data_IF_266880162146
#
_entry.id   IF_266880162146
#
_cell.length_a   1.000
_cell.length_b   1.000
_cell.length_c   1.000
_cell.angle_alpha   90.00
_cell.angle_beta   90.00
_cell.angle_gamma   90.00
#
_symmetry.space_group_name_H-M   'P 1'
#
loop_
_entity.id
_entity.type
_entity.pdbx_description
1 polymer ?
#
# COMPACT_ATOMS: atom_id res chain seq x y z
N UNK A 1 -36.16 -32.59 -74.61
CA UNK A 1 -36.32 -32.64 -73.47
C UNK A 1 -34.65 -33.17 -73.37
N UNK A 2 -33.57 -31.90 -73.00
CA UNK A 2 -32.41 -32.18 -71.87
C UNK A 2 -32.18 -30.82 -71.46
N UNK A 3 -32.04 -30.84 -69.55
CA UNK A 3 -31.70 -29.81 -69.11
C UNK A 3 -30.35 -30.02 -68.98
N UNK A 4 -29.06 -28.80 -69.23
CA UNK A 4 -27.61 -28.93 -68.74
C UNK A 4 -27.26 -28.55 -67.48
N UNK A 5 -26.56 -29.03 -66.31
CA UNK A 5 -26.01 -28.48 -65.43
C UNK A 5 -24.61 -27.98 -65.94
N UNK A 6 -24.22 -26.98 -65.12
CA UNK A 6 -23.96 -26.86 -63.85
C UNK A 6 -23.25 -25.80 -63.39
N UNK A 7 -23.61 -24.26 -63.35
CA UNK A 7 -22.98 -23.48 -62.92
C UNK A 7 -22.40 -23.55 -61.47
N UNK A 8 -21.15 -24.59 -60.82
CA UNK A 8 -20.32 -24.94 -59.57
C UNK A 8 -19.50 -24.91 -59.36
N UNK A 9 -18.26 -24.24 -60.61
CA UNK A 9 -17.46 -24.55 -60.16
C UNK A 9 -16.72 -23.30 -60.12
N UNK A 10 -17.28 -21.99 -60.54
CA UNK A 10 -16.66 -20.73 -60.60
C UNK A 10 -16.59 -20.09 -59.32
N UNK A 11 -17.73 -20.07 -58.28
CA UNK A 11 -18.14 -19.23 -56.85
C UNK A 11 -17.26 -19.81 -55.99
N UNK A 12 -16.69 -21.08 -55.96
CA UNK A 12 -15.69 -21.49 -54.55
C UNK A 12 -14.34 -21.07 -54.73
N UNK A 13 -13.88 -20.28 -55.60
CA UNK A 13 -12.22 -19.71 -55.77
C UNK A 13 -12.32 -18.62 -55.42
N UNK A 14 -13.25 -17.78 -55.43
CA UNK A 14 -13.69 -16.00 -55.16
C UNK A 14 -13.64 -16.02 -53.73
N UNK A 15 -13.92 -17.12 -52.65
CA UNK A 15 -14.56 -16.88 -50.95
C UNK A 15 -13.46 -17.08 -50.45
N UNK A 16 -12.03 -17.67 -51.06
CA UNK A 16 -10.72 -17.74 -50.67
C UNK A 16 -9.88 -17.40 -50.31
N UNK A 17 -10.45 -15.89 -50.99
CA UNK A 17 -9.43 -14.66 -51.31
C UNK A 17 -9.76 -14.17 -50.39
N UNK A 18 -11.03 -13.70 -49.97
CA UNK A 18 -11.33 -13.08 -48.68
C UNK A 18 -11.10 -13.11 -47.27
N UNK A 19 -10.66 -14.16 -46.92
CA UNK A 19 -10.69 -14.79 -46.06
C UNK A 19 -8.81 -14.48 -45.05
N UNK A 20 -8.07 -14.10 -45.55
CA UNK A 20 -6.87 -12.96 -45.63
C UNK A 20 -6.39 -11.80 -45.68
N UNK A 21 -7.91 -11.71 -45.46
CA UNK A 21 -7.48 -9.99 -45.07
C UNK A 21 -6.97 -10.09 -43.66
N UNK A 22 -6.00 -10.28 -43.20
CA UNK A 22 -5.35 -9.86 -42.08
C UNK A 22 -5.28 -8.60 -41.93
N UNK A 23 -6.82 -8.23 -40.66
CA UNK A 23 -6.96 -6.81 -40.19
C UNK A 23 -5.53 -6.29 -39.74
N UNK A 24 -4.76 -5.45 -40.43
CA UNK A 24 -3.51 -5.05 -40.23
C UNK A 24 -3.92 -3.95 -38.98
N UNK A 25 -4.50 -4.29 -37.22
CA UNK A 25 -4.50 -4.08 -36.65
C UNK A 25 -3.56 -3.37 -36.43
N UNK A 26 -3.35 -1.64 -36.99
CA UNK A 26 -2.72 -0.38 -36.54
C UNK A 26 -2.24 -0.84 -34.70
N UNK A 27 -1.35 -1.35 -34.71
CA UNK A 27 -0.66 -0.90 -33.48
C UNK A 27 -0.08 0.55 -33.11
N UNK A 28 -1.36 1.08 -32.71
CA UNK A 28 -1.24 2.59 -32.47
C UNK A 28 -0.20 2.92 -31.61
N UNK A 29 0.98 2.84 -32.31
CA UNK A 29 2.55 3.73 -31.30
C UNK A 29 1.88 4.18 -30.14
N UNK A 30 1.47 3.64 -28.49
CA UNK A 30 1.14 4.09 -27.86
C UNK A 30 2.79 5.21 -27.47
N UNK A 31 2.81 6.34 -27.35
CA UNK A 31 3.71 7.07 -27.43
C UNK A 31 3.90 7.58 -26.37
N UNK A 32 4.93 6.70 -25.48
CA UNK A 32 4.89 6.38 -23.99
C UNK A 32 5.98 7.57 -23.69
N UNK A 33 5.41 8.51 -22.80
CA UNK A 33 6.11 9.66 -22.00
C UNK A 33 7.25 8.70 -21.52
N UNK A 34 8.69 10.22 -21.23
CA UNK A 34 10.06 9.54 -20.81
C UNK A 34 10.31 8.56 -19.77
N UNK A 35 8.92 9.05 -19.08
CA UNK A 35 8.78 8.34 -17.17
C UNK A 35 8.60 6.81 -17.46
N UNK A 36 7.57 6.46 -18.65
CA UNK A 36 6.80 5.39 -18.89
C UNK A 36 7.44 4.69 -19.68
N UNK A 37 8.61 4.95 -20.54
CA UNK A 37 9.26 4.07 -21.79
C UNK A 37 9.91 3.13 -21.08
N UNK A 38 10.72 2.82 -20.02
CA UNK A 38 11.67 2.26 -19.41
C UNK A 38 10.49 1.12 -18.82
N UNK A 39 9.57 1.25 -18.98
CA UNK A 39 8.52 0.29 -17.99
C UNK A 39 8.38 -1.12 -18.70
N UNK A 40 8.50 -2.03 -18.58
CA UNK A 40 8.42 -3.18 -19.01
C UNK A 40 6.68 -3.69 -19.00
N UNK A 41 5.59 -3.38 -20.00
CA UNK A 41 4.55 -3.88 -19.44
C UNK A 41 3.73 -5.35 -20.34
N UNK A 42 3.10 -5.23 -19.60
CA UNK A 42 2.29 -6.79 -19.99
C UNK A 42 1.02 -6.88 -21.43
N UNK A 43 0.83 -7.65 -22.12
CA UNK A 43 0.23 -7.55 -23.46
C UNK A 43 -1.41 -6.96 -22.77
N UNK A 44 -1.93 -5.85 -23.27
CA UNK A 44 -3.38 -5.33 -23.16
C UNK A 44 -2.99 -4.51 -21.55
N UNK A 45 -2.11 -4.36 -20.98
CA UNK A 45 -2.08 -3.57 -19.95
C UNK A 45 -1.71 -1.88 -20.60
N UNK A 46 -2.26 -0.98 -20.14
CA UNK A 46 -1.22 0.83 -20.33
C UNK A 46 -1.19 1.23 -18.85
N UNK A 47 0.08 1.66 -19.04
CA UNK A 47 0.66 2.37 -17.87
C UNK A 47 0.63 4.15 -18.10
N UNK A 48 -0.02 5.31 -17.28
CA UNK A 48 -0.27 6.27 -17.51
C UNK A 48 0.60 6.95 -15.84
N UNK A 49 1.70 8.07 -16.85
CA UNK A 49 2.65 9.12 -15.78
C UNK A 49 1.27 10.12 -15.20
N UNK A 50 0.30 9.87 -14.12
CA UNK A 50 -0.35 11.02 -13.34
C UNK A 50 0.34 12.11 -12.90
N UNK A 51 1.17 11.82 -12.03
CA UNK A 51 1.91 12.30 -11.43
C UNK A 51 3.45 12.06 -10.48
N UNK A 52 4.17 13.38 -10.50
CA UNK A 52 5.58 13.33 -9.05
C UNK A 52 5.51 13.78 -8.15
N UNK A 53 5.55 12.90 -7.19
CA UNK A 53 5.79 13.99 -5.47
C UNK A 53 6.82 14.40 -5.50
N UNK A 54 7.62 14.18 -5.77
CA UNK A 54 9.55 14.76 -5.42
C UNK A 54 9.84 15.85 -6.18
N UNK A 55 9.40 15.98 -7.42
CA UNK A 55 9.38 17.11 -8.64
C UNK A 55 8.24 17.94 -8.06
N UNK A 56 7.29 17.68 -7.46
CA UNK A 56 6.34 19.06 -6.78
C UNK A 56 6.48 18.79 -5.71
N UNK A 57 7.93 18.19 -5.31
CA UNK A 57 7.89 18.76 -3.15
C UNK A 57 7.12 18.56 -2.57
N UNK A 58 6.41 17.66 -2.61
CA UNK A 58 5.02 16.86 -1.92
C UNK A 58 6.18 15.65 -1.49
N UNK A 59 7.35 15.71 -1.10
CA UNK A 59 8.24 14.22 -0.46
C UNK A 59 7.93 12.83 -1.58
N UNK A 60 7.90 11.78 -0.87
CA UNK A 60 8.38 10.60 -1.46
C UNK A 60 6.97 9.71 -0.93
N UNK A 61 6.00 9.51 -1.60
CA UNK A 61 5.20 8.55 -1.21
C UNK A 61 4.98 7.41 -0.72
N UNK A 62 4.82 6.35 0.25
CA UNK A 62 5.48 5.12 0.30
C UNK A 62 4.05 4.65 0.93
N UNK A 63 2.91 5.34 0.76
CA UNK A 63 1.90 4.65 1.13
C UNK A 63 0.94 5.17 0.47
N UNK A 64 -0.57 4.17 -0.34
CA UNK A 64 -1.80 5.16 -0.46
C UNK A 64 -3.05 4.03 -0.73
N UNK A 65 -4.31 4.93 -0.05
CA UNK A 65 -5.71 3.87 0.46
C UNK A 65 -6.77 4.82 -1.12
N UNK A 66 -7.54 4.16 -1.42
CA UNK A 66 -8.84 4.80 -1.31
C UNK A 66 -9.61 5.10 -0.71
N UNK A 67 -11.10 6.38 -0.49
CA UNK A 67 -11.51 6.65 0.49
C UNK A 67 -13.02 5.81 -0.59
N UNK A 68 -14.41 6.47 0.45
CA UNK A 68 -15.55 5.62 0.06
C UNK A 68 -15.91 6.83 -1.16
N UNK A 69 -15.39 7.62 -1.79
CA UNK A 69 -15.64 8.45 -2.92
C UNK A 69 -14.46 7.96 -4.00
N UNK A 70 -13.75 7.29 -4.12
CA UNK A 70 -12.97 6.92 -5.09
C UNK A 70 -11.36 7.75 -5.73
N UNK A 71 -11.53 8.62 -4.16
CA UNK A 71 -10.06 9.15 -4.39
C UNK A 71 -9.23 8.48 -3.56
N UNK A 72 -7.83 8.51 -4.01
CA UNK A 72 -6.37 8.17 -3.54
C UNK A 72 -6.14 9.44 -2.25
N UNK A 73 -5.84 8.45 -1.20
CA UNK A 73 -4.71 9.10 -0.08
C UNK A 73 -3.65 8.69 -0.39
N UNK A 74 -2.14 9.48 0.00
CA UNK A 74 -1.22 8.98 -0.14
C UNK A 74 -0.21 9.46 1.48
N UNK A 75 0.89 9.42 1.71
CA UNK A 75 1.50 9.33 2.92
C UNK A 75 2.87 9.77 1.95
N UNK A 76 3.25 10.79 2.24
CA UNK A 76 4.50 11.16 2.24
C UNK A 76 5.07 10.81 3.37
N UNK A 77 6.62 9.91 3.30
CA UNK A 77 7.42 8.93 4.21
C UNK A 77 7.82 10.27 4.97
N UNK A 78 7.83 11.38 5.33
CA UNK A 78 8.33 12.13 6.28
C UNK A 78 7.60 13.38 6.76
N UNK A 79 6.30 13.27 6.27
CA UNK A 79 5.41 14.63 5.33
C UNK A 79 4.17 13.89 6.22
N UNK A 80 3.25 15.14 5.14
CA UNK A 80 1.85 14.95 5.66
C UNK A 80 0.74 14.13 5.06
N UNK A 81 -0.30 13.66 4.88
CA UNK A 81 -1.33 12.89 3.94
C UNK A 81 -1.61 14.00 2.54
N UNK A 82 -1.98 13.17 1.52
CA UNK A 82 -2.10 14.05 0.64
C UNK A 82 -3.61 13.51 0.00
N UNK A 83 -4.51 14.39 -0.83
CA UNK A 83 -6.13 13.46 -1.14
C UNK A 83 -5.86 14.16 -2.86
N UNK A 84 -5.83 13.19 -3.51
CA UNK A 84 -5.75 13.40 -4.83
C UNK A 84 -7.03 12.46 -5.70
N UNK A 85 -7.74 13.46 -6.32
CA UNK A 85 -9.11 13.55 -7.52
C UNK A 85 -8.02 12.60 -8.78
N UNK A 86 -8.76 11.03 -8.70
CA UNK A 86 -7.82 10.06 -9.59
C UNK A 86 -9.11 10.69 -11.07
N UNK A 87 -8.02 11.03 -11.92
CA UNK A 87 -8.62 11.01 -13.72
C UNK A 87 -9.28 10.05 -13.95
N UNK A 88 -10.35 10.05 -15.47
CA UNK A 88 -10.68 8.91 -16.00
C UNK A 88 -9.57 8.72 -16.50
N UNK A 89 -9.44 6.85 -16.94
CA UNK A 89 -8.40 5.83 -17.54
C UNK A 89 -8.31 6.61 -19.03
N UNK A 90 -7.62 6.82 -19.22
CA UNK A 90 -7.15 7.72 -20.81
C UNK A 90 -6.46 9.14 -20.08
N UNK A 91 -6.17 9.02 -19.36
CA UNK A 91 -5.33 10.69 -18.91
C UNK A 91 -4.39 10.33 -18.41
N UNK A 92 -3.61 11.43 -19.09
CA UNK A 92 -2.02 11.61 -18.82
C UNK A 92 -1.52 12.14 -18.23
N UNK A 93 -2.59 13.20 -16.90
CA UNK A 93 -2.03 14.00 -16.03
C UNK A 93 -3.28 13.96 -14.60
N UNK A 94 -2.77 14.46 -13.74
CA UNK A 94 -3.96 14.88 -12.82
C UNK A 94 -4.81 16.07 -13.58
N UNK A 95 -5.88 15.96 -13.41
CA UNK A 95 -6.73 17.38 -13.58
C UNK A 95 -6.69 18.20 -12.34
N UNK A 96 -6.36 18.46 -10.77
CA UNK A 96 -6.15 18.89 -10.25
C UNK A 96 -4.84 18.93 -9.53
N UNK A 97 -4.01 19.36 -9.08
CA UNK A 97 -3.08 18.91 -7.67
C UNK A 97 -3.54 18.32 -6.39
N UNK A 98 -2.77 17.64 -6.17
CA UNK A 98 -2.79 17.00 -5.27
C UNK A 98 -3.21 17.78 -3.69
N UNK A 99 -3.82 17.69 -2.85
CA UNK A 99 -4.43 18.37 -1.95
C UNK A 99 -3.83 18.03 -0.27
N UNK A 100 -2.90 18.81 0.25
CA UNK A 100 -2.56 18.25 1.64
C UNK A 100 -4.33 18.21 2.28
N UNK A 101 -4.04 17.14 3.18
CA UNK A 101 -5.26 16.54 4.01
C UNK A 101 -5.07 17.62 5.07
N UNK A 102 -5.88 18.52 5.39
CA UNK A 102 -6.28 19.23 6.81
C UNK A 102 -6.30 18.26 8.34
N UNK A 103 -5.60 18.23 8.69
CA UNK A 103 -5.73 17.31 10.10
C UNK A 103 -4.98 18.26 11.40
N UNK A 104 -6.14 17.97 12.61
CA UNK A 104 -6.14 18.81 14.00
C UNK A 104 -4.63 18.77 14.59
N UNK A 105 -4.12 20.06 14.91
CA UNK A 105 -2.88 20.06 15.14
C UNK A 105 -2.05 20.28 14.11
N UNK A 106 -2.25 20.66 12.73
CA UNK A 106 -1.64 21.23 12.02
C UNK A 106 -1.11 22.80 12.32
N UNK A 107 -0.32 23.06 11.69
CA UNK A 107 0.55 24.49 11.65
C UNK A 107 1.08 24.85 10.51
N UNK A 108 -0.04 25.33 9.74
CA UNK A 108 0.20 26.09 8.69
C UNK A 108 1.10 27.31 8.17
N UNK A 109 2.20 27.00 7.56
CA UNK A 109 3.09 28.32 7.01
C UNK A 109 2.98 28.25 5.48
N UNK A 110 2.72 29.14 4.42
CA UNK A 110 3.19 28.75 3.10
C UNK A 110 5.06 28.65 3.14
N UNK A 111 5.51 28.47 3.82
CA UNK A 111 7.06 27.83 4.07
C UNK A 111 7.51 27.02 4.53
N UNK A 112 7.72 25.93 3.59
CA UNK A 112 8.07 24.58 3.43
C UNK A 112 9.09 24.01 4.93
N UNK A 113 9.87 25.07 5.57
CA UNK A 113 10.73 24.74 6.08
C UNK A 113 10.28 23.81 7.80
N UNK A 114 9.01 24.78 8.03
CA UNK A 114 8.79 24.20 9.18
C UNK A 114 7.14 24.17 9.61
N UNK A 115 6.43 22.83 9.04
CA UNK A 115 5.17 22.59 9.61
C UNK A 115 5.02 21.75 10.54
N UNK A 116 4.21 22.15 12.21
CA UNK A 116 3.66 20.93 12.36
C UNK A 116 2.75 20.07 11.77
N UNK A 117 3.11 18.93 11.82
CA UNK A 117 1.84 17.85 11.11
C UNK A 117 1.30 17.56 12.40
N UNK A 118 -0.28 17.50 12.24
CA UNK A 118 -1.21 16.69 12.31
C UNK A 118 -1.19 15.48 12.41
N UNK A 119 -1.32 14.67 11.28
CA UNK A 119 -1.07 13.49 10.96
C UNK A 119 -0.39 13.19 9.61
N UNK A 120 0.88 12.18 9.81
CA UNK A 120 1.36 11.81 8.92
C UNK A 120 2.20 10.95 8.84
N UNK A 121 3.62 10.91 8.71
CA UNK A 121 5.00 9.70 8.37
C UNK A 121 3.89 8.43 8.28
N UNK A 122 3.04 8.22 7.67
CA UNK A 122 2.55 6.78 7.55
C UNK A 122 2.83 6.28 6.90
N UNK A 123 3.24 4.76 6.85
CA UNK A 123 3.85 3.23 5.96
C UNK A 123 2.89 2.30 5.77
N UNK A 124 1.40 2.46 6.19
CA UNK A 124 0.59 1.98 6.00
C UNK A 124 -0.99 2.70 5.77
N UNK A 125 -1.34 2.65 4.97
CA UNK A 125 -2.79 3.43 4.76
C UNK A 125 -3.93 2.35 4.41
N UNK A 126 -5.31 2.45 5.03
CA UNK A 126 -6.45 1.53 5.02
C UNK A 126 -7.73 2.58 5.24
N UNK A 127 -8.47 3.23 4.33
CA UNK A 127 -9.77 3.52 4.26
C UNK A 127 -10.57 1.88 4.96
N UNK A 128 -12.16 2.13 5.94
CA UNK A 128 -12.55 0.77 6.25
C UNK A 128 -13.29 1.74 7.23
N UNK A 129 -14.45 0.30 7.49
CA UNK A 129 -15.32 1.42 8.60
C UNK A 129 -15.80 2.89 9.19
N UNK A 130 -15.69 3.41 8.00
CA UNK A 130 -16.32 5.29 7.61
C UNK A 130 -15.20 5.66 8.36
N UNK A 131 -13.41 5.52 8.28
CA UNK A 131 -12.28 5.64 8.91
C UNK A 131 -11.09 5.52 7.61
N UNK A 132 -10.23 6.30 8.10
CA UNK A 132 -8.64 6.38 7.55
C UNK A 132 -8.30 5.60 8.84
N UNK A 133 -7.54 4.51 8.66
CA UNK A 133 -6.68 3.54 9.38
C UNK A 133 -5.05 4.49 9.05
N UNK A 134 -4.26 4.88 9.95
CA UNK A 134 -3.11 5.29 9.97
C UNK A 134 -1.84 4.62 10.37
N UNK A 135 -0.67 3.45 10.01
CA UNK A 135 0.22 3.02 10.63
C UNK A 135 1.09 4.13 10.40
N UNK A 136 1.76 4.78 11.21
CA UNK A 136 2.35 5.49 11.81
C UNK A 136 3.76 4.86 11.71
N UNK A 137 5.05 5.45 11.34
CA UNK A 137 6.48 4.82 11.48
C UNK A 137 7.20 5.97 11.78
N UNK A 138 6.88 6.72 13.14
CA UNK A 138 7.85 7.97 13.45
C UNK A 138 8.00 7.25 14.66
N UNK A 139 9.48 7.97 15.66
CA UNK A 139 9.49 8.51 16.80
C UNK A 139 9.22 10.02 17.18
N UNK A 140 7.94 10.01 17.91
CA UNK A 140 7.82 11.98 17.98
C UNK A 140 8.75 12.71 17.92
N UNK A 141 8.71 13.76 17.20
CA UNK A 141 9.59 14.92 17.22
C UNK A 141 8.54 16.15 17.44
N UNK A 142 9.28 17.64 17.60
CA UNK A 142 8.75 18.59 17.77
C UNK A 142 8.03 19.28 16.34
N UNK A 143 8.23 18.46 15.10
CA UNK A 143 7.06 18.14 13.67
C UNK A 143 6.38 17.92 14.27
N UNK A 144 6.42 16.27 14.43
CA UNK A 144 5.45 15.45 14.57
C UNK A 144 5.29 15.09 16.23
N UNK A 145 4.54 15.16 17.06
CA UNK A 145 4.98 14.43 18.65
C UNK A 145 4.14 13.26 18.83
N UNK A 146 3.14 12.42 17.16
CA UNK A 146 2.69 11.41 17.43
C UNK A 146 4.01 10.35 17.18
N UNK A 147 4.01 9.15 17.77
CA UNK A 147 4.72 8.06 17.80
C UNK A 147 4.14 7.16 16.93
N UNK A 148 5.32 6.01 16.51
CA UNK A 148 4.86 5.10 15.93
C UNK A 148 3.70 4.22 16.68
N UNK A 149 2.74 3.74 15.67
CA UNK A 149 1.31 3.02 16.65
C UNK A 149 0.45 3.16 15.09
N UNK A 150 -0.46 2.48 15.69
CA UNK A 150 -2.15 2.76 14.71
C UNK A 150 -3.11 3.58 15.23
N UNK A 151 -3.04 4.15 14.10
CA UNK A 151 -4.07 5.58 14.48
C UNK A 151 -5.36 5.48 13.16
N UNK A 152 -6.41 6.18 14.16
CA UNK A 152 -8.05 6.13 13.87
C UNK A 152 -8.55 7.55 13.54
N UNK A 153 -8.49 8.13 12.10
CA UNK A 153 -9.12 8.83 11.71
C UNK A 153 -10.68 9.09 11.44
N UNK A 154 -11.58 10.15 11.83
CA UNK A 154 -12.73 10.29 11.18
C UNK A 154 -13.53 11.54 10.64
N UNK A 155 -14.37 11.38 10.32
CA UNK A 155 -15.11 13.10 10.02
C UNK A 155 -16.53 12.72 10.81
N UNK A 156 -16.22 13.16 12.13
CA UNK A 156 -17.50 13.24 12.90
C UNK A 156 -18.87 14.30 12.70
N UNK A 157 -18.82 14.80 11.67
CA UNK A 157 -19.99 16.11 11.40
C UNK A 157 -20.05 16.15 10.13
N UNK A 158 -19.44 15.12 8.81
CA UNK A 158 -19.28 14.79 7.50
C UNK A 158 -19.17 15.98 6.71
N UNK A 159 -18.00 16.66 7.48
CA UNK A 159 -17.96 18.02 5.88
C UNK A 159 -16.94 17.39 5.16
N UNK A 160 -16.62 16.19 5.45
CA UNK A 160 -15.44 15.79 4.32
C UNK A 160 -14.04 16.17 4.86
N UNK A 161 -13.52 16.55 6.17
CA UNK A 161 -12.57 16.61 6.61
C UNK A 161 -12.08 15.52 7.81
N UNK A 162 -11.35 15.41 8.45
CA UNK A 162 -11.09 14.65 9.58
C UNK A 162 -10.66 15.45 11.04
N UNK A 163 -11.53 15.37 11.84
CA UNK A 163 -11.66 16.00 12.93
C UNK A 163 -11.20 15.26 14.37
N UNK A 164 -11.21 13.81 14.20
CA UNK A 164 -10.67 13.18 15.27
C UNK A 164 -9.91 12.12 14.77
N UNK A 165 -8.71 12.18 15.71
CA UNK A 165 -7.57 11.80 15.69
C UNK A 165 -7.75 10.51 16.73
N UNK A 166 -7.57 9.06 17.17
CA UNK A 166 -7.26 8.15 18.08
C UNK A 166 -6.20 7.51 17.34
N UNK A 167 -5.21 7.20 18.81
CA UNK A 167 -4.38 6.39 19.10
C UNK A 167 -5.18 5.04 19.31
N UNK A 168 -5.11 3.60 18.30
CA UNK A 168 -5.30 2.54 18.91
C UNK A 168 -4.84 1.89 19.78
N UNK A 169 -3.46 1.57 18.98
CA UNK A 169 -1.89 0.94 20.10
C UNK A 169 -0.97 2.10 19.43
N UNK A 170 0.13 1.80 20.37
CA UNK A 170 1.36 2.22 20.60
C UNK A 170 2.30 0.96 20.18
N UNK A 171 3.38 1.09 18.88
CA UNK A 171 4.57 0.94 18.98
C UNK A 171 5.80 1.11 19.53
N UNK A 172 6.57 0.08 19.68
CA UNK A 172 7.81 0.60 19.85
C UNK A 172 8.43 -0.44 18.65
N UNK A 173 9.26 0.56 17.59
CA UNK A 173 9.83 0.84 16.31
C UNK A 173 9.56 1.55 15.56
N UNK A 174 10.64 2.25 15.06
CA UNK A 174 10.66 2.64 13.99
C UNK A 174 11.76 2.63 12.49
N UNK A 175 11.72 3.26 11.66
CA UNK A 175 12.55 3.20 10.69
C UNK A 175 12.29 2.40 9.44
N UNK A 176 13.34 1.73 8.44
CA UNK A 176 13.19 0.88 7.54
C UNK A 176 12.40 -0.08 7.90
N UNK A 177 12.48 -0.95 9.03
CA UNK A 177 11.82 -1.88 9.42
C UNK A 177 10.92 -1.93 10.87
N UNK A 178 10.47 -0.94 10.52
CA UNK A 178 9.39 -0.25 12.04
C UNK A 178 7.81 -1.19 11.20
N UNK A 179 6.91 0.09 11.89
CA UNK A 179 5.15 -0.79 11.25
C UNK A 179 5.30 -0.44 10.08
N UNK A 180 4.43 -1.17 9.47
CA UNK A 180 4.29 -1.30 7.83
C UNK A 180 2.83 -1.15 7.32
N UNK A 181 2.98 -2.11 6.65
CA UNK A 181 1.01 -2.09 6.16
C UNK A 181 0.01 -2.18 6.91
N UNK A 182 -1.29 -2.37 6.65
CA UNK A 182 -2.42 -2.51 7.49
C UNK A 182 -3.45 -2.44 5.60
N UNK A 183 -4.20 -3.90 6.07
CA UNK A 183 -5.34 -4.12 5.45
C UNK A 183 -6.30 -5.04 6.16
N UNK A 184 -7.94 -4.90 5.06
CA UNK A 184 -9.02 -5.19 5.59
C UNK A 184 -8.55 -6.88 5.57
N UNK A 185 -9.53 -7.35 6.54
CA UNK A 185 -9.62 -8.84 6.46
C UNK A 185 -10.63 -9.40 5.57
N UNK A 186 -10.87 -10.30 4.76
CA UNK A 186 -12.24 -11.30 4.08
C UNK A 186 -12.94 -11.33 4.82
N UNK A 187 -13.49 -11.09 5.81
CA UNK A 187 -14.31 -10.94 6.57
C UNK A 187 -15.22 -9.67 6.89
N UNK A 188 -14.17 -8.58 6.12
CA UNK A 188 -15.11 -7.36 6.27
C UNK A 188 -14.89 -6.62 7.41
N UNK A 189 -14.50 -7.44 8.66
CA UNK A 189 -15.18 -6.82 9.98
C UNK A 189 -13.58 -6.58 10.95
N UNK A 190 -13.08 -7.31 10.37
CA UNK A 190 -11.39 -7.05 10.88
C UNK A 190 -10.26 -6.38 10.55
N UNK A 191 -9.25 -5.99 10.89
CA UNK A 191 -8.20 -5.43 10.17
C UNK A 191 -6.50 -6.55 10.54
N UNK A 192 -5.80 -6.24 9.62
CA UNK A 192 -4.66 -7.38 9.55
C UNK A 192 -3.30 -6.26 9.49
N UNK A 193 -2.35 -6.22 10.34
CA UNK A 193 -1.03 -5.69 10.09
C UNK A 193 0.07 -6.26 9.98
N UNK A 194 0.80 -5.65 9.36
CA UNK A 194 2.43 -6.02 9.69
C UNK A 194 3.63 -5.01 10.10
N UNK A 195 4.72 -5.49 10.83
CA UNK A 195 5.65 -4.94 11.07
C UNK A 195 6.78 -5.64 11.14
N UNK A 196 8.14 -4.77 10.71
CA UNK A 196 9.69 -5.19 10.59
C UNK A 196 9.85 -5.94 11.76
N UNK A 197 10.79 -6.14 11.84
CA UNK A 197 11.74 -7.09 13.32
C UNK A 197 12.16 -5.92 14.17
N UNK A 198 12.31 -5.22 13.68
CA UNK A 198 12.80 -3.53 14.55
C UNK A 198 11.32 -2.83 15.24
N UNK A 199 10.39 -3.65 15.05
CA UNK A 199 9.17 -3.33 15.75
C UNK A 199 9.11 -4.45 16.92
N UNK A 200 9.07 -4.23 17.93
CA UNK A 200 8.81 -4.69 19.39
C UNK A 200 7.54 -5.56 19.42
N UNK A 201 7.24 -6.93 19.59
CA UNK A 201 5.89 -7.38 19.90
C UNK A 201 4.91 -6.80 20.46
N UNK A 202 4.31 -6.23 21.09
CA UNK A 202 3.62 -5.46 22.06
C UNK A 202 3.04 -7.23 22.89
N UNK A 203 2.53 -7.03 23.82
CA UNK A 203 1.34 -8.17 24.69
C UNK A 203 0.04 -8.03 23.68
N UNK A 204 -0.20 -9.16 23.18
CA UNK A 204 -1.67 -9.53 22.81
C UNK A 204 -2.54 -10.36 23.79
N UNK A 205 -3.77 -10.27 22.75
CA UNK A 205 -4.89 -11.29 24.05
C UNK A 205 -4.97 -12.09 23.79
N UNK A 206 -4.73 -12.81 22.02
CA UNK A 206 -4.62 -14.30 21.89
C UNK A 206 -3.47 -14.37 21.23
N UNK A 207 -3.10 -15.37 20.81
CA UNK A 207 -1.66 -15.90 19.59
C UNK A 207 -1.84 -17.02 19.17
N UNK A 208 -1.73 -17.27 17.98
CA UNK A 208 -2.05 -18.47 16.80
C UNK A 208 -0.58 -19.17 17.24
N UNK A 209 0.55 -18.41 17.11
CA UNK A 209 1.56 -18.86 17.62
C UNK A 209 1.90 -19.12 19.23
N UNK A 210 2.85 -20.20 19.58
CA UNK A 210 3.21 -20.12 21.25
C UNK A 210 3.95 -18.92 21.70
N UNK A 211 3.35 -18.41 22.20
CA UNK A 211 3.87 -17.36 23.19
C UNK A 211 5.31 -17.20 23.93
N UNK A 212 6.10 -18.66 23.81
CA UNK A 212 7.46 -18.81 24.54
C UNK A 212 8.50 -18.85 24.05
N UNK A 213 8.80 -17.53 23.39
CA UNK A 213 9.81 -17.38 22.36
C UNK A 213 10.98 -17.33 23.21
N UNK A 214 11.83 -17.77 23.31
CA UNK A 214 13.40 -18.33 23.98
C UNK A 214 14.58 -18.86 23.88
N UNK A 215 15.88 -18.17 23.94
CA UNK A 215 17.00 -18.79 23.26
C UNK A 215 17.41 -19.81 24.16
N UNK A 216 17.56 -21.32 24.11
CA UNK A 216 17.71 -22.20 24.75
C UNK A 216 18.98 -22.98 24.48
N UNK A 217 20.38 -21.82 24.09
CA UNK A 217 21.51 -21.77 23.38
C UNK A 217 22.52 -22.55 24.22
N UNK A 218 23.23 -24.18 23.97
CA UNK A 218 24.23 -24.06 24.59
C UNK A 218 25.28 -23.69 24.45
N UNK A 219 25.87 -22.82 23.64
CA UNK A 219 26.52 -22.13 23.28
C UNK A 219 26.48 -20.29 23.11
N UNK A 220 27.27 -19.97 23.48
CA UNK A 220 27.12 -18.06 22.87
C UNK A 220 26.83 -18.11 21.66
N UNK A 221 25.60 -17.80 21.09
CA UNK A 221 25.15 -16.84 19.86
C UNK A 221 26.43 -16.06 19.31
N UNK A 222 26.36 -16.51 18.12
CA UNK A 222 27.52 -15.72 17.05
C UNK A 222 26.51 -15.12 16.26
N UNK A 223 26.20 -13.90 16.81
CA UNK A 223 25.44 -12.73 16.59
C UNK A 223 26.24 -12.20 15.04
N UNK A 224 25.58 -11.12 13.82
CA UNK A 224 26.27 -11.10 13.14
C UNK A 224 27.47 -9.75 13.44
N UNK A 225 28.64 -10.25 12.44
CA UNK A 225 29.54 -9.22 12.97
C UNK A 225 29.46 -7.67 12.82
N UNK A 226 29.12 -7.16 11.23
CA UNK A 226 28.74 -6.15 11.29
C UNK A 226 27.24 -5.27 11.88
N UNK A 227 26.90 -6.06 13.28
CA UNK A 227 26.07 -5.27 14.75
C UNK A 227 24.56 -5.04 13.62
N UNK A 228 24.02 -5.51 12.43
CA UNK A 228 22.64 -5.31 12.03
C UNK A 228 21.75 -6.47 13.32
N UNK A 229 20.66 -6.07 13.62
CA UNK A 229 19.55 -6.95 14.16
C UNK A 229 20.13 -7.27 15.53
N UNK A 230 21.24 -6.98 15.48
CA UNK A 230 22.08 -8.27 16.96
C UNK A 230 21.75 -7.89 18.56
N UNK A 231 20.47 -6.88 18.71
CA UNK A 231 19.69 -6.97 19.97
C UNK A 231 18.15 -7.47 19.53
N UNK A 232 17.63 -7.60 18.68
CA UNK A 232 16.66 -8.31 18.39
C UNK A 232 16.50 -9.60 18.35
N UNK A 233 15.07 -10.15 19.06
CA UNK A 233 14.93 -11.62 19.57
C UNK A 233 13.84 -12.30 18.78
N UNK A 234 13.27 -13.45 18.63
CA UNK A 234 11.87 -14.10 18.41
C UNK A 234 10.73 -13.45 19.21
N UNK A 235 10.28 -13.68 18.30
CA UNK A 235 9.52 -14.03 17.05
C UNK A 235 10.49 -13.49 15.47
N UNK A 236 10.55 -11.71 16.10
CA UNK A 236 11.46 -10.95 15.23
C UNK A 236 10.17 -10.57 14.04
N UNK A 237 9.84 -9.72 13.36
CA UNK A 237 8.81 -9.02 12.58
C UNK A 237 7.43 -10.34 12.76
N UNK A 238 6.00 -9.57 12.33
CA UNK A 238 5.25 -10.01 12.97
C UNK A 238 3.74 -9.29 11.99
N UNK A 239 2.85 -10.23 11.92
CA UNK A 239 1.71 -9.95 11.36
C UNK A 239 0.60 -10.04 12.94
N UNK A 240 -0.34 -9.15 13.22
CA UNK A 240 -1.46 -9.32 13.73
C UNK A 240 -2.73 -8.92 13.14
N UNK A 241 -4.11 -9.72 14.08
CA UNK A 241 -5.27 -9.14 13.77
C UNK A 241 -5.99 -8.47 14.61
N UNK A 242 -6.76 -7.51 14.29
CA UNK A 242 -7.68 -6.70 15.39
C UNK A 242 -8.71 -6.34 14.75
N UNK A 243 -10.23 -5.90 15.54
CA UNK A 243 -11.07 -5.30 15.12
C UNK A 243 -11.14 -3.91 14.97
N UNK A 244 -11.90 -3.40 14.23
CA UNK A 244 -12.14 -2.18 13.73
C UNK A 244 -11.96 -1.05 14.91
N UNK A 245 -11.93 -1.29 16.13
CA UNK A 245 -11.63 -0.40 17.17
C UNK A 245 -10.62 -0.49 18.18
N UNK A 246 -9.86 -1.72 17.44
CA UNK A 246 -8.73 -1.96 18.17
C UNK A 246 -8.56 -2.27 19.62
N UNK A 247 -9.30 -3.00 19.96
CA UNK A 247 -9.87 -3.52 20.72
C UNK A 247 -9.30 -5.07 21.54
N UNK A 248 -9.14 -6.02 20.20
CA UNK A 248 -9.16 -7.26 20.41
C UNK A 248 -7.79 -7.51 19.55
N UNK A 249 -6.44 -8.20 19.62
CA UNK A 249 -5.46 -8.22 19.29
C UNK A 249 -5.17 -9.76 18.95
N UNK A 250 -4.47 -10.56 18.13
CA UNK A 250 -4.61 -11.67 18.07
C UNK A 250 -3.00 -11.32 17.09
N UNK A 251 -1.63 -12.14 17.91
CA UNK A 251 -0.70 -12.67 16.99
C UNK A 251 -1.10 -14.00 16.29
N UNK A 252 -0.79 -13.62 14.67
CA UNK A 252 -0.83 -14.64 13.59
C UNK A 252 -0.22 -15.21 13.43
N UNK A 253 1.00 -13.98 12.81
CA UNK A 253 2.62 -14.89 12.35
C UNK A 253 3.41 -14.43 12.95
N UNK A 254 4.55 -14.86 12.84
CA UNK A 254 5.98 -14.07 13.08
C UNK A 254 7.47 -14.80 12.68
N UNK A 255 8.59 -14.12 12.55
CA UNK A 255 9.94 -15.13 11.88
C UNK A 255 10.27 -14.58 10.55
N UNK A 256 9.37 -12.89 10.82
CA UNK A 256 9.91 -11.71 9.70
C UNK A 256 11.06 -11.17 9.86
N UNK A 257 11.51 -10.46 8.49
CA UNK A 257 12.28 -9.80 9.18
C UNK A 257 12.00 -8.12 8.80
N UNK A 258 11.74 -8.13 7.24
CA UNK A 258 11.31 -6.74 6.86
C UNK A 258 10.21 -6.73 6.03
N UNK A 259 9.36 -7.69 6.31
CA UNK A 259 8.16 -7.05 5.23
C UNK A 259 6.93 -6.30 5.48
N UNK A 260 7.19 -5.17 4.38
CA UNK A 260 6.15 -4.07 4.25
C UNK A 260 5.03 -4.37 3.65
N UNK A 261 5.06 -5.26 2.81
CA UNK A 261 2.95 -5.98 2.56
C UNK A 261 2.50 -7.31 2.56
N UNK A 262 1.09 -6.88 2.79
CA UNK A 262 0.60 -8.51 3.19
C UNK A 262 -0.75 -8.31 2.34
N UNK A 263 -1.41 -9.32 1.51
CA UNK A 263 -2.67 -9.48 1.10
C UNK A 263 -3.28 -10.29 1.01
N UNK A 264 -4.25 -10.99 0.82
CA UNK A 264 -5.07 -11.80 0.89
C UNK A 264 -5.71 -12.53 -0.31
N UNK A 265 -5.76 -13.54 -0.77
CA UNK A 265 -6.03 -14.07 -2.10
C UNK A 265 -7.70 -14.02 -2.00
N UNK A 266 -8.05 -14.54 -3.05
CA UNK A 266 -9.54 -15.10 -3.45
C UNK A 266 -10.24 -16.17 -2.54
N UNK A 267 -9.14 -16.78 -2.23
CA UNK A 267 -9.17 -17.89 -1.53
C UNK A 267 -8.97 -17.70 0.30
N UNK A 268 -8.76 -16.21 0.41
CA UNK A 268 -8.58 -15.96 1.79
C UNK A 268 -7.23 -16.26 2.45
N UNK A 269 -6.50 -16.61 1.95
CA UNK A 269 -5.02 -17.02 1.72
C UNK A 269 -4.22 -15.69 2.38
N UNK A 270 -3.65 -16.04 3.41
CA UNK A 270 -2.62 -14.36 3.60
C UNK A 270 -1.08 -14.34 3.18
N UNK A 271 -0.75 -14.20 2.42
CA UNK A 271 0.73 -14.14 1.71
C UNK A 271 1.11 -12.29 2.26
N UNK A 272 2.50 -12.74 2.16
CA UNK A 272 3.53 -11.58 2.75
C UNK A 272 4.34 -11.78 1.54
N UNK A 273 5.15 -10.44 1.59
CA UNK A 273 6.62 -10.73 0.73
C UNK A 273 8.00 -9.37 1.78
N UNK A 274 8.62 -10.83 1.75
CA UNK A 274 9.44 -10.56 2.74
C UNK A 274 10.91 -10.40 2.89
N UNK A 275 11.22 -8.68 2.69
CA UNK A 275 12.88 -8.04 2.25
C UNK A 275 13.71 -9.17 2.41
N UNK A 276 14.91 -9.88 1.75
CA UNK A 276 15.87 -10.63 2.63
C UNK A 276 17.21 -9.63 3.19
N UNK A 277 18.43 -10.04 2.70
CA UNK A 277 19.82 -9.35 3.85
C UNK A 277 19.80 -7.87 2.61
N UNK A 278 18.81 -6.98 3.02
CA UNK A 278 19.66 -5.38 2.39
C UNK A 278 19.95 -4.76 3.69
N UNK A 279 20.47 -3.82 3.25
CA UNK A 279 22.36 -3.13 3.96
C UNK A 279 22.15 -1.76 4.35
#
# INVERSE_FOLDING_TARGET
MNKRPGLAAAVAVLLLASACQTENKETEQVTLKPKVEKINVAPDFVVEHLYSPSENKKGSWVAMTFDDKGRMITSDQYGSLYRIDIPEIGADTLTAEPKRLALPGDEWKDDTTQTKVGMGYAQGLLWAFNSLYVMVNHRGDEKFEKSSGLYRLRDTDNDDQFDEIKLLKSFDGEGEHGPHSIILAPDGQSLYLVCGNHTDVPEMDSYLLPSNWDEDNVFQQIKDPRGHATDRMAPGGWIAKTDSLGQHWQLVAGGFRNTFDIAFNDDEELFAYDSDMEW
#
